data_IF_850397924221
#
_entry.id   IF_850397924221
#
_cell.length_a   1.000
_cell.length_b   1.000
_cell.length_c   1.000
_cell.angle_alpha   90.00
_cell.angle_beta   90.00
_cell.angle_gamma   90.00
#
_symmetry.space_group_name_H-M   'P 1'
#
loop_
_entity.id
_entity.type
_entity.pdbx_description
1 polymer ?
#
# COMPACT_ATOMS: atom_id res chain seq x y z
N UNK A 1 1.92 -12.06 -22.51
CA UNK A 1 1.41 -12.41 -21.19
C UNK A 1 0.72 -11.23 -20.60
N UNK A 2 -0.84 -11.01 -20.50
CA UNK A 2 -0.93 -10.11 -19.67
C UNK A 2 -1.45 -10.21 -18.30
N UNK A 3 -1.11 -9.42 -17.36
CA UNK A 3 -0.53 -9.60 -16.08
C UNK A 3 -1.70 -9.05 -15.31
N UNK A 4 -1.75 -8.87 -13.68
CA UNK A 4 -2.86 -8.32 -13.12
C UNK A 4 -1.79 -7.28 -11.81
N UNK A 5 -2.09 -6.35 -11.78
CA UNK A 5 -1.73 -5.56 -10.69
C UNK A 5 -2.45 -6.44 -9.14
N UNK A 6 -1.85 -6.16 -7.81
CA UNK A 6 -0.22 -5.65 -7.80
C UNK A 6 0.37 -7.13 -7.70
N UNK A 7 -0.16 -8.47 -7.80
CA UNK A 7 0.27 -9.72 -7.19
C UNK A 7 1.52 -10.41 -8.99
N UNK A 8 0.36 -10.09 -9.67
CA UNK A 8 1.18 -10.87 -10.75
C UNK A 8 1.51 -9.70 -11.60
N UNK A 9 2.01 -8.52 -11.58
CA UNK A 9 2.56 -7.81 -12.22
C UNK A 9 4.04 -7.72 -11.66
N UNK A 10 5.00 -8.22 -13.09
CA UNK A 10 6.53 -8.35 -13.08
C UNK A 10 6.72 -7.16 -13.70
N UNK A 11 6.13 -5.93 -14.33
CA UNK A 11 6.65 -5.27 -14.87
C UNK A 11 6.20 -3.59 -14.82
N UNK A 12 5.27 -3.49 -14.01
CA UNK A 12 4.83 -2.14 -13.59
C UNK A 12 5.63 -1.00 -13.73
N UNK A 13 6.82 -0.97 -14.05
CA UNK A 13 7.63 0.43 -14.00
C UNK A 13 7.87 0.25 -16.13
N UNK A 14 7.85 -0.30 -16.84
CA UNK A 14 8.22 -0.36 -17.80
C UNK A 14 7.44 -0.53 -19.09
N UNK A 15 6.34 -1.40 -19.26
CA UNK A 15 4.96 -0.78 -20.04
C UNK A 15 3.80 -1.36 -19.05
N UNK A 16 3.25 0.00 -18.27
CA UNK A 16 1.97 -0.18 -17.87
C UNK A 16 0.18 -0.58 -19.23
N UNK A 17 0.89 -0.89 -20.75
CA UNK A 17 0.01 -1.10 -21.42
C UNK A 17 -0.08 -2.66 -21.40
N UNK A 18 0.84 -3.33 -20.73
CA UNK A 18 0.53 -4.81 -20.84
C UNK A 18 -0.22 -4.95 -19.63
N UNK A 19 -0.53 -4.67 -18.29
CA UNK A 19 -0.87 -4.35 -16.81
C UNK A 19 -2.33 -3.97 -16.53
N UNK A 20 -3.06 -5.67 -16.46
CA UNK A 20 -4.03 -5.13 -15.86
C UNK A 20 -4.38 -4.50 -14.41
N UNK A 21 -5.69 -3.92 -13.92
CA UNK A 21 -5.86 -2.97 -12.97
C UNK A 21 -5.87 -3.89 -12.10
N UNK A 22 -6.17 -4.18 -11.05
CA UNK A 22 -6.32 -5.23 -10.13
C UNK A 22 -7.75 -5.29 -9.55
N UNK A 23 -7.90 -6.07 -8.57
CA UNK A 23 -9.72 -6.69 -8.38
C UNK A 23 -9.78 -4.86 -7.17
N UNK A 24 -10.97 -4.14 -6.71
CA UNK A 24 -10.91 -3.78 -5.28
C UNK A 24 -10.91 -5.17 -4.48
N UNK A 25 -10.08 -4.77 -3.40
CA UNK A 25 -10.56 -5.08 -2.00
C UNK A 25 -11.10 -5.74 -1.49
N UNK A 26 -11.78 -6.74 -0.21
CA UNK A 26 -12.95 -6.52 -0.13
C UNK A 26 -12.68 -6.20 1.44
N UNK A 27 -11.69 -5.97 1.88
CA UNK A 27 -11.32 -5.12 2.99
C UNK A 27 -10.41 -4.12 3.43
N UNK A 28 -10.48 -3.09 4.66
CA UNK A 28 -9.41 -2.56 5.02
C UNK A 28 -7.97 -2.91 5.06
N UNK A 29 -7.61 -4.17 5.31
CA UNK A 29 -6.73 -5.44 6.07
C UNK A 29 -5.95 -5.61 4.25
N UNK A 30 -7.04 -5.71 3.58
CA UNK A 30 -6.35 -5.67 2.23
C UNK A 30 -5.59 -4.56 1.54
N UNK A 31 -6.53 -3.78 1.75
CA UNK A 31 -6.15 -2.15 1.36
C UNK A 31 -4.92 -1.98 1.91
N UNK A 32 -4.64 -2.22 2.67
CA UNK A 32 -3.41 -1.83 3.41
C UNK A 32 -2.34 -2.46 3.02
N UNK A 33 -2.37 -3.77 2.99
CA UNK A 33 -1.76 -4.70 2.77
C UNK A 33 -0.81 -4.42 0.97
N UNK A 34 -1.64 -4.09 0.32
CA UNK A 34 -1.27 -3.34 -0.87
C UNK A 34 -0.57 -2.16 -0.57
N UNK A 35 -0.77 -1.18 0.18
CA UNK A 35 -0.18 0.27 -0.17
C UNK A 35 1.12 -0.21 0.75
N UNK A 36 1.00 -1.08 1.83
CA UNK A 36 2.38 -1.30 2.10
C UNK A 36 3.25 -1.97 1.37
N UNK A 37 2.70 -2.95 0.31
CA UNK A 37 3.49 -3.10 -1.02
C UNK A 37 4.48 -2.46 -1.58
N UNK A 38 3.58 -1.16 -2.06
CA UNK A 38 3.86 0.15 -2.87
C UNK A 38 4.67 0.87 -2.29
N UNK A 39 4.95 0.77 -0.46
CA UNK A 39 5.24 1.68 0.19
C UNK A 39 6.79 0.69 0.04
N UNK A 40 6.95 -0.36 0.35
CA UNK A 40 7.94 -1.28 0.00
C UNK A 40 8.78 -1.33 -0.77
N UNK A 41 8.20 -1.38 -1.95
CA UNK A 41 8.71 -1.51 -3.25
C UNK A 41 9.37 0.05 -3.32
N UNK A 42 9.11 0.92 -3.07
CA UNK A 42 10.25 1.96 -3.64
C UNK A 42 11.44 1.71 -3.19
N UNK A 43 12.45 2.01 -4.11
CA UNK A 43 13.69 2.05 -4.30
C UNK A 43 13.92 0.53 -4.34
N UNK A 44 13.06 -0.41 -4.46
CA UNK A 44 13.61 -1.66 -4.29
C UNK A 44 12.92 -2.30 -5.96
N UNK A 45 13.65 -3.64 -6.43
CA UNK A 45 13.19 -4.48 -7.51
C UNK A 45 12.39 -5.82 -7.18
N UNK A 46 11.08 -5.52 -8.22
CA UNK A 46 9.87 -6.29 -8.04
C UNK A 46 10.01 -8.17 -7.40
N UNK A 47 11.02 -8.13 -8.31
CA UNK A 47 12.08 -9.45 -8.08
C UNK A 47 12.22 -9.46 -6.57
N UNK A 48 13.18 -8.39 -5.87
CA UNK A 48 13.63 -9.14 -4.37
C UNK A 48 12.19 -8.69 -3.28
N UNK A 49 10.76 -7.60 -3.68
CA UNK A 49 10.38 -7.67 -3.12
C UNK A 49 9.43 -9.02 -2.94
N UNK A 50 9.11 -9.62 -4.36
CA UNK A 50 8.21 -10.92 -4.07
C UNK A 50 9.02 -11.95 -3.52
N UNK A 51 10.57 -11.86 -3.16
CA UNK A 51 11.46 -13.47 -2.80
C UNK A 51 11.23 -12.98 -1.59
N UNK A 52 11.09 -11.82 -0.63
CA UNK A 52 10.73 -11.33 0.96
C UNK A 52 9.56 -11.00 1.41
N UNK A 53 8.30 -10.85 0.16
CA UNK A 53 7.18 -10.82 0.55
C UNK A 53 6.56 -11.65 2.02
N UNK A 54 6.63 -12.94 1.90
CA UNK A 54 6.17 -13.79 2.95
C UNK A 54 7.03 -13.51 4.48
N UNK A 55 8.48 -13.17 4.39
CA UNK A 55 9.55 -12.66 5.28
C UNK A 55 8.73 -11.27 6.16
N UNK A 56 8.24 -10.10 5.02
CA UNK A 56 7.93 -9.12 5.35
C UNK A 56 6.19 -8.91 5.64
N UNK A 57 5.29 -10.10 5.17
CA UNK A 57 4.43 -10.07 5.55
C UNK A 57 4.31 -10.64 7.34
N UNK A 58 4.73 -12.22 7.31
CA UNK A 58 5.36 -11.85 8.89
C UNK A 58 6.02 -11.02 9.84
N UNK A 59 6.56 -10.24 9.18
CA UNK A 59 7.13 -9.58 10.13
C UNK A 59 6.78 -8.37 10.30
N UNK A 60 5.45 -7.79 9.61
CA UNK A 60 4.59 -6.80 10.07
C UNK A 60 3.01 -7.70 10.60
N UNK A 61 3.43 -8.59 10.66
CA UNK A 61 2.27 -9.34 11.65
C UNK A 61 0.99 -9.22 10.53
N UNK A 62 1.22 -10.15 9.73
CA UNK A 62 0.18 -9.64 8.09
C UNK A 62 -0.24 -8.83 8.05
N UNK A 63 0.50 -7.49 7.77
CA UNK A 63 0.20 -5.65 8.29
C UNK A 63 -1.11 -5.42 8.84
N UNK A 64 -1.41 -6.18 9.40
CA UNK A 64 -2.63 -6.22 10.40
C UNK A 64 -2.73 -4.90 11.28
N UNK A 65 -3.87 -3.97 11.02
CA UNK A 65 -4.10 -2.46 11.19
C UNK A 65 -3.84 -2.49 12.37
N UNK A 66 -4.82 -3.04 13.01
CA UNK A 66 -5.01 -2.67 14.79
C UNK A 66 -3.37 -2.89 15.42
N UNK A 67 -2.74 -3.88 15.40
CA UNK A 67 -1.72 -4.32 15.91
C UNK A 67 -0.26 -3.09 15.70
N UNK A 68 -0.39 -2.78 14.42
CA UNK A 68 1.11 -2.13 13.34
C UNK A 68 0.70 0.04 14.20
N UNK A 69 -0.52 0.08 13.77
CA UNK A 69 -1.20 0.90 14.73
C UNK A 69 -0.77 1.51 16.12
N UNK A 70 -0.27 0.38 16.90
CA UNK A 70 0.10 0.77 18.17
C UNK A 70 1.22 0.62 18.24
N UNK A 71 1.93 0.21 17.27
CA UNK A 71 4.16 -0.14 17.40
C UNK A 71 4.86 1.31 17.41
N UNK A 72 5.85 0.86 17.88
CA UNK A 72 6.94 1.84 17.62
C UNK A 72 7.97 1.63 16.57
N UNK A 73 8.60 2.18 15.83
CA UNK A 73 9.82 1.57 14.91
C UNK A 73 10.84 0.58 15.63
N UNK A 74 11.38 1.66 16.69
CA UNK A 74 12.55 0.65 17.02
C UNK A 74 12.31 -0.71 17.79
N UNK A 75 10.52 -1.12 17.98
CA UNK A 75 9.85 -2.27 18.51
C UNK A 75 10.49 -3.24 16.64
N UNK A 76 9.41 -2.92 16.10
CA UNK A 76 9.46 -3.47 14.47
C UNK A 76 11.28 -3.57 13.97
N UNK A 77 12.07 -2.53 14.31
CA UNK A 77 13.06 -2.58 13.79
C UNK A 77 13.60 -3.74 14.46
N UNK A 78 13.50 -4.21 16.12
CA UNK A 78 14.16 -5.59 16.29
C UNK A 78 13.70 -7.26 15.49
N UNK A 79 12.29 -6.89 14.92
CA UNK A 79 12.08 -8.23 14.16
C UNK A 79 12.84 -8.58 13.13
N UNK A 80 13.46 -10.19 13.01
CA UNK A 80 14.36 -10.52 12.46
C UNK A 80 14.04 -10.50 10.54
N UNK A 81 12.75 -10.57 10.35
CA UNK A 81 11.80 -10.69 9.01
C UNK A 81 11.77 -9.64 8.61
N UNK A 82 11.41 -8.18 9.64
CA UNK A 82 11.30 -7.11 9.19
C UNK A 82 12.19 -6.04 8.16
N UNK A 83 12.07 -5.54 7.08
CA UNK A 83 13.09 -4.79 6.62
C UNK A 83 13.79 -3.93 7.67
N UNK A 84 15.03 -3.71 7.38
CA UNK A 84 15.74 -2.97 8.44
C UNK A 84 16.03 -1.27 7.89
N UNK A 85 14.91 -0.70 7.55
CA UNK A 85 14.63 0.81 7.07
C UNK A 85 13.84 1.31 8.19
N UNK A 86 14.33 2.35 8.86
CA UNK A 86 13.63 3.15 9.68
C UNK A 86 12.68 3.95 9.06
N UNK A 87 12.73 4.71 7.99
CA UNK A 87 11.70 5.54 7.25
C UNK A 87 10.53 4.45 6.59
N UNK A 88 10.81 3.36 5.71
CA UNK A 88 9.52 2.63 5.77
C UNK A 88 9.11 2.25 6.68
N UNK A 89 9.46 1.43 8.01
CA UNK A 89 8.88 0.94 8.82
C UNK A 89 8.41 2.16 9.43
N UNK A 90 8.93 3.20 9.82
CA UNK A 90 7.99 4.61 10.39
C UNK A 90 6.65 4.96 9.82
N UNK A 91 6.90 4.49 8.25
CA UNK A 91 5.51 4.90 7.07
C UNK A 91 4.68 3.71 7.33
N UNK A 92 4.68 2.74 7.67
CA UNK A 92 3.82 0.99 7.80
C UNK A 92 3.22 1.94 8.95
N UNK A 93 3.51 2.35 10.08
CA UNK A 93 3.01 2.57 11.24
C UNK A 93 1.85 3.50 10.83
N UNK A 94 2.80 4.90 10.84
CA UNK A 94 1.45 5.98 10.48
C UNK A 94 0.44 5.39 9.34
N UNK A 95 1.06 4.72 8.34
CA UNK A 95 -0.03 4.69 7.28
C UNK A 95 -1.37 3.44 8.07
N UNK A 96 -1.05 2.54 9.30
CA UNK A 96 -1.90 1.92 9.90
C UNK A 96 -2.65 2.92 10.78
N UNK A 97 -2.31 3.96 11.30
CA UNK A 97 -3.02 4.54 12.13
C UNK A 97 -4.09 5.82 10.94
N UNK A 98 -3.25 5.65 9.85
CA UNK A 98 -4.60 6.56 9.05
C UNK A 98 -5.39 5.93 8.69
N UNK A 99 -5.31 4.84 8.26
CA UNK A 99 -6.13 3.74 8.06
C UNK A 99 -7.20 3.51 9.53
N UNK A 100 -6.72 3.58 10.42
CA UNK A 100 -7.72 3.31 11.79
C UNK A 100 -8.43 4.64 11.74
N UNK A 101 -8.27 6.03 11.33
CA UNK A 101 -8.85 7.52 11.05
C UNK A 101 -9.48 7.26 10.12
N UNK A 102 -9.78 6.21 8.69
CA UNK A 102 -10.20 6.63 7.41
C UNK A 102 -11.61 5.78 8.31
N UNK A 103 -11.11 4.58 8.47
CA UNK A 103 -12.44 3.45 8.77
C UNK A 103 -13.32 3.98 9.89
N UNK A 104 -12.73 5.14 11.38
CA UNK A 104 -13.93 5.86 11.85
C UNK A 104 -14.94 6.81 11.11
N UNK A 105 -14.06 7.27 9.86
CA UNK A 105 -14.89 8.62 9.26
C UNK A 105 -15.33 8.13 8.33
N UNK A 106 -15.22 6.95 7.51
CA UNK A 106 -16.02 7.14 6.39
C UNK A 106 -16.56 5.53 6.02
N UNK A 107 -16.50 4.88 7.53
CA UNK A 107 -17.01 3.26 7.79
C UNK A 107 -15.62 2.23 7.44
N UNK A 108 -15.38 2.75 5.99
CA UNK A 108 -14.62 1.82 5.20
C UNK A 108 -13.13 2.57 4.45
N UNK A 109 -12.10 2.19 4.10
CA UNK A 109 -11.21 2.55 3.33
C UNK A 109 -12.04 2.60 1.99
N UNK A 110 -12.86 1.33 1.44
CA UNK A 110 -13.28 1.55 0.23
C UNK A 110 -14.36 2.52 -0.07
N UNK A 111 -15.39 2.69 1.04
CA UNK A 111 -15.94 4.29 1.37
C UNK A 111 -15.16 5.68 1.29
N UNK A 112 -13.89 5.64 1.36
CA UNK A 112 -13.09 6.62 1.69
C UNK A 112 -12.69 6.94 0.16
N UNK A 113 -12.32 5.79 -0.51
CA UNK A 113 -11.95 5.99 -2.11
C UNK A 113 -13.33 6.33 -3.19
N UNK A 114 -14.26 5.55 -2.38
CA UNK A 114 -15.72 6.32 -3.15
C UNK A 114 -15.63 8.06 -3.07
N UNK A 115 -15.79 8.42 -1.97
CA UNK A 115 -15.34 9.47 -1.90
C UNK A 115 -15.36 10.60 -2.49
N UNK A 116 -13.98 9.88 -3.37
CA UNK A 116 -12.81 10.58 -4.19
C UNK A 116 -13.33 10.57 -5.35
N UNK A 117 -14.45 9.83 -6.20
CA UNK A 117 -14.72 9.41 -7.62
C UNK A 117 -14.98 10.47 -8.26
N UNK A 118 -15.63 11.28 -7.78
CA UNK A 118 -15.88 12.94 -7.93
C UNK A 118 -14.31 14.08 -8.47
N UNK A 119 -13.67 13.21 -8.06
CA UNK A 119 -12.23 14.60 -8.08
C UNK A 119 -11.68 14.19 -8.90
N UNK A 120 -10.40 15.11 -9.85
CA UNK A 120 -9.98 14.74 -11.19
C UNK A 120 -8.53 13.96 -10.47
N UNK A 121 -8.36 13.51 -11.40
CA UNK A 121 -7.22 11.81 -10.91
C UNK A 121 -5.90 12.96 -10.26
N UNK A 122 -5.75 13.67 -10.66
CA UNK A 122 -4.08 14.92 -9.84
C UNK A 122 -4.63 15.15 -8.56
N UNK A 123 -6.19 15.72 -8.46
CA UNK A 123 -6.43 15.73 -6.93
C UNK A 123 -6.46 14.46 -5.96
N UNK A 124 -6.97 13.17 -6.41
CA UNK A 124 -6.83 12.08 -5.59
C UNK A 124 -5.49 11.62 -5.75
N UNK A 125 -4.59 12.18 -6.09
CA UNK A 125 -2.98 11.62 -5.99
C UNK A 125 -2.53 12.25 -4.80
N UNK A 126 -2.55 13.97 -4.87
CA UNK A 126 -2.16 14.71 -3.86
C UNK A 126 -2.99 14.39 -2.26
N UNK A 127 -4.51 13.79 -2.33
CA UNK A 127 -4.98 13.47 -1.18
C UNK A 127 -4.00 12.31 -0.45
N UNK A 128 -4.00 11.32 -1.50
CA UNK A 128 -2.65 10.34 -0.87
C UNK A 128 -1.93 10.86 -0.26
N UNK A 129 -1.00 11.60 -1.05
CA UNK A 129 0.55 12.03 -0.73
C UNK A 129 0.72 12.55 0.69
N UNK A 130 -0.33 13.61 0.38
CA UNK A 130 -0.46 14.54 2.05
C UNK A 130 -0.99 13.61 3.44
N UNK A 131 -1.80 12.25 2.68
CA UNK A 131 -2.27 11.53 3.83
C UNK A 131 -1.17 10.51 4.29
N UNK A 132 -0.68 9.88 3.48
CA UNK A 132 0.08 8.45 3.45
C UNK A 132 1.60 8.97 3.33
N UNK A 133 2.05 8.18 4.34
CA UNK A 133 3.88 8.34 4.55
C UNK A 133 4.52 7.52 3.66
N UNK A 134 5.66 8.31 2.85
CA UNK A 134 6.31 7.58 1.75
C UNK A 134 5.30 6.82 0.58
N UNK A 135 4.92 7.99 0.26
CA UNK A 135 3.88 7.60 -0.92
C UNK A 135 3.41 8.98 -1.98
N UNK A 136 4.64 9.09 -2.80
CA UNK A 136 4.73 10.19 -3.98
C UNK A 136 3.84 9.62 -5.42
N UNK A 137 3.77 10.44 -6.27
CA UNK A 137 3.12 10.59 -7.20
C UNK A 137 2.84 9.52 -8.08
N UNK A 138 3.96 8.51 -8.39
CA UNK A 138 3.90 7.41 -8.40
C UNK A 138 3.17 6.27 -8.12
N UNK A 139 4.05 6.62 -6.38
CA UNK A 139 2.94 5.54 -5.50
C UNK A 139 1.43 5.15 -5.90
N UNK A 140 1.11 6.69 -5.60
CA UNK A 140 -0.35 6.92 -5.43
C UNK A 140 -1.36 6.66 -6.99
N UNK A 141 -0.72 6.65 -8.16
CA UNK A 141 -0.66 6.49 -9.03
C UNK A 141 -1.02 4.95 -9.36
N UNK A 142 0.28 4.50 -8.70
CA UNK A 142 0.39 2.93 -8.94
C UNK A 142 -0.67 2.01 -7.89
N UNK A 143 -0.84 2.44 -6.79
CA UNK A 143 -1.69 2.52 -5.71
C UNK A 143 -2.89 2.27 -6.17
N UNK A 144 -3.44 2.95 -6.89
CA UNK A 144 -4.93 3.15 -7.33
C UNK A 144 -5.48 2.04 -8.04
N UNK A 145 -3.99 1.99 -9.38
CA UNK A 145 -3.97 0.93 -9.99
C UNK A 145 -4.34 -0.48 -9.99
N UNK A 146 -3.39 -0.87 -8.35
CA UNK A 146 -3.74 -2.19 -7.88
C UNK A 146 -5.07 -2.47 -7.05
N UNK A 147 -5.67 -1.39 -6.47
CA UNK A 147 -6.83 -1.52 -6.16
C UNK A 147 -8.24 -1.31 -6.72
N UNK A 148 -7.89 -1.22 -7.77
CA UNK A 148 -8.79 -1.08 -9.46
C UNK A 148 -10.12 0.22 -9.29
N UNK A 149 -9.35 1.24 -9.05
CA UNK A 149 -10.01 2.64 -8.66
C UNK A 149 -10.58 2.45 -9.70
N UNK A 150 -10.44 2.86 -10.75
CA UNK A 150 -10.83 3.37 -12.49
C UNK A 150 -11.87 2.30 -12.82
N UNK A 151 -12.07 1.44 -11.86
CA UNK A 151 -13.18 0.47 -12.34
C UNK A 151 -14.30 0.32 -11.70
#
# INVERSE_FOLDING_TARGET
MKHRAPWGCTYAKEDKSKCKSGIPPKSDQEYFEILSLCVLQAGLSWKMVRQNWAKFKHGFYDFNITKLSKMRANELLKEPTVIKNRKKVGAIIYNAKEFQKISKKYSSFSNFLKSLKAMKDKEVFKVLMKRFKHVGEYTAEYYLHCVGYWK
#
